data_IF_033733997726
#
_entry.id   IF_033733997726
#
_cell.length_a   1.000
_cell.length_b   1.000
_cell.length_c   1.000
_cell.angle_alpha   90.00
_cell.angle_beta   90.00
_cell.angle_gamma   90.00
#
_symmetry.space_group_name_H-M   'P 1'
#
loop_
_entity.id
_entity.type
_entity.pdbx_description
1 polymer ?
#
# COMPACT_ATOMS: atom_id res chain seq x y z
N UNK A 1 -4.08 27.96 -4.42
CA UNK A 1 -4.19 26.30 -5.52
C UNK A 1 -3.81 26.82 -6.62
N UNK A 2 -2.80 25.53 -6.94
CA UNK A 2 -1.97 26.03 -8.48
C UNK A 2 -2.94 24.90 -9.62
N UNK A 3 -3.15 24.92 -10.42
CA UNK A 3 -3.84 23.82 -11.34
C UNK A 3 -2.58 22.56 -11.73
N UNK A 4 -3.04 21.40 -11.74
CA UNK A 4 -2.57 20.12 -11.54
C UNK A 4 -2.94 19.97 -12.94
N UNK A 5 -1.14 19.45 -13.47
CA UNK A 5 -0.54 19.04 -15.00
C UNK A 5 -0.90 17.64 -14.48
N UNK A 6 -1.99 16.62 -15.41
CA UNK A 6 -2.14 15.26 -15.34
C UNK A 6 -0.55 14.68 -15.74
N UNK A 7 -0.03 15.02 -17.08
CA UNK A 7 1.24 14.67 -17.17
C UNK A 7 2.32 14.41 -16.23
N UNK A 8 2.26 15.10 -15.19
CA UNK A 8 3.26 15.01 -14.00
C UNK A 8 2.56 13.93 -13.34
N UNK A 9 1.79 14.15 -12.77
CA UNK A 9 1.14 12.56 -12.36
C UNK A 9 1.16 11.45 -12.82
N UNK A 10 0.98 11.33 -14.42
CA UNK A 10 1.32 9.41 -14.86
C UNK A 10 3.17 9.90 -14.99
N UNK A 11 4.10 10.60 -15.08
CA UNK A 11 5.37 10.53 -15.28
C UNK A 11 5.76 10.08 -13.70
N UNK A 12 5.25 10.64 -12.77
CA UNK A 12 5.50 10.32 -11.03
C UNK A 12 4.92 8.88 -11.07
N UNK A 13 3.70 8.36 -11.59
CA UNK A 13 3.05 7.14 -11.01
C UNK A 13 3.72 6.08 -11.88
N UNK A 14 3.90 6.34 -13.00
CA UNK A 14 5.28 5.53 -14.35
C UNK A 14 6.54 5.38 -12.89
N UNK A 15 7.28 6.31 -12.71
CA UNK A 15 8.40 6.41 -12.12
C UNK A 15 8.29 5.90 -10.85
N UNK A 16 7.35 5.78 -10.13
CA UNK A 16 7.28 4.86 -8.91
C UNK A 16 6.53 3.61 -8.36
N UNK A 17 5.46 3.51 -9.52
CA UNK A 17 4.78 2.13 -9.17
C UNK A 17 6.01 1.06 -9.21
N UNK A 18 6.53 0.80 -9.57
CA UNK A 18 7.96 -0.38 -9.72
C UNK A 18 8.50 -0.71 -8.42
N UNK A 19 8.47 0.70 -7.29
CA UNK A 19 8.54 -0.10 -5.48
C UNK A 19 7.39 -0.39 -5.39
N UNK A 20 5.99 -0.08 -5.69
CA UNK A 20 4.80 -0.70 -5.49
C UNK A 20 5.40 -2.29 -5.38
N UNK A 21 5.41 -2.86 -6.94
CA UNK A 21 5.56 -4.19 -7.33
C UNK A 21 6.96 -4.53 -6.65
N UNK A 22 7.96 -3.63 -6.34
CA UNK A 22 9.35 -4.27 -6.08
C UNK A 22 8.87 -4.87 -4.28
N UNK A 23 8.24 -4.07 -3.63
CA UNK A 23 7.86 -4.23 -2.38
C UNK A 23 6.64 -5.40 -2.08
N UNK A 24 5.79 -5.61 -2.76
CA UNK A 24 4.61 -6.53 -3.10
C UNK A 24 5.54 -7.85 -3.07
N UNK A 25 6.27 -8.50 -3.94
CA UNK A 25 7.30 -9.60 -4.18
C UNK A 25 8.23 -9.34 -3.13
N UNK A 26 8.63 -8.84 -2.63
CA UNK A 26 10.07 -9.26 -1.41
C UNK A 26 9.03 -9.35 -0.01
N UNK A 27 7.53 -8.94 -0.14
CA UNK A 27 6.54 -9.68 1.01
C UNK A 27 6.91 -11.37 0.90
N UNK A 28 7.26 -11.92 -0.09
CA UNK A 28 7.14 -12.80 -0.07
C UNK A 28 8.47 -14.08 0.16
N UNK A 29 8.95 -12.79 -0.26
CA UNK A 29 11.21 -13.78 -0.13
C UNK A 29 11.05 -13.97 1.26
N UNK A 30 10.21 -13.24 2.46
CA UNK A 30 10.03 -13.39 3.77
C UNK A 30 9.11 -14.55 4.19
N UNK A 31 8.00 -15.23 3.40
CA UNK A 31 7.54 -15.64 3.24
C UNK A 31 7.77 -17.68 4.01
N UNK A 32 7.43 -18.21 4.96
CA UNK A 32 7.79 -19.21 5.24
C UNK A 32 6.93 -20.61 5.59
N UNK A 33 6.87 -21.41 5.16
CA UNK A 33 5.72 -22.54 4.79
C UNK A 33 5.34 -22.80 6.09
N UNK A 34 6.18 -23.04 7.13
CA UNK A 34 5.99 -23.51 8.53
C UNK A 34 5.38 -21.78 9.31
N UNK A 35 5.45 -21.05 8.78
CA UNK A 35 4.90 -19.41 9.60
C UNK A 35 3.34 -19.86 8.82
N UNK A 36 3.31 -19.86 7.85
CA UNK A 36 1.71 -19.90 7.20
C UNK A 36 0.81 -21.08 7.43
N UNK A 37 1.06 -22.24 7.58
CA UNK A 37 0.53 -23.26 8.07
C UNK A 37 0.30 -23.40 9.78
N UNK A 38 0.54 -22.25 10.61
CA UNK A 38 0.01 -22.05 11.30
C UNK A 38 -1.39 -20.70 11.74
N UNK A 39 -1.50 -20.19 10.39
CA UNK A 39 -2.20 -19.01 10.38
C UNK A 39 -3.75 -19.55 10.55
N UNK A 40 -4.03 -20.57 10.28
CA UNK A 40 -5.41 -21.01 9.80
C UNK A 40 -5.33 -21.98 10.40
N UNK A 41 -6.56 -22.66 10.55
CA UNK A 41 -6.71 -24.15 11.49
C UNK A 41 -7.32 -24.88 10.33
N UNK A 42 -6.78 -26.34 10.31
CA UNK A 42 -7.11 -27.35 9.18
C UNK A 42 -8.48 -27.67 9.26
N UNK A 43 -8.99 -27.57 10.16
CA UNK A 43 -10.66 -27.81 9.64
C UNK A 43 -11.24 -26.80 8.97
N UNK A 44 -10.69 -25.88 8.65
CA UNK A 44 -11.38 -25.10 7.68
C UNK A 44 -10.92 -25.34 6.05
N UNK A 45 -10.22 -25.86 6.11
CA UNK A 45 -9.55 -26.25 5.25
C UNK A 45 -10.68 -27.50 4.26
N UNK A 46 -10.97 -28.49 5.13
CA UNK A 46 -11.91 -29.34 5.21
C UNK A 46 -13.51 -28.94 4.77
N UNK A 47 -13.42 -27.81 5.91
CA UNK A 47 -14.49 -27.03 5.18
C UNK A 47 -15.25 -26.35 4.16
N UNK A 48 -14.18 -25.81 3.56
CA UNK A 48 -13.94 -25.02 2.52
C UNK A 48 -13.93 -25.94 0.89
N UNK A 49 -13.85 -27.62 1.00
CA UNK A 49 -13.88 -28.60 -0.21
C UNK A 49 -12.60 -28.29 -0.67
N UNK A 50 -11.24 -28.41 0.11
CA UNK A 50 -10.01 -28.12 -0.63
C UNK A 50 -9.87 -29.76 -0.51
N UNK A 51 -9.27 -30.06 -1.52
CA UNK A 51 -8.62 -31.75 -2.02
C UNK A 51 -7.43 -31.81 -2.35
N UNK A 52 -6.62 -30.54 -2.57
CA UNK A 52 -5.77 -30.75 -3.08
C UNK A 52 -4.73 -29.86 -2.32
N UNK A 53 -2.95 -29.94 -1.99
CA UNK A 53 -2.29 -29.25 -1.38
C UNK A 53 -1.88 -27.91 -2.00
N UNK A 54 -2.14 -28.25 -3.58
CA UNK A 54 -2.14 -26.75 -4.08
C UNK A 54 -3.21 -25.90 -3.65
N UNK A 55 -3.96 -26.29 -3.56
CA UNK A 55 -5.21 -25.24 -3.43
C UNK A 55 -5.17 -24.90 -1.93
N UNK A 56 -4.61 -25.72 -0.81
CA UNK A 56 -3.87 -25.26 0.40
C UNK A 56 -3.20 -24.29 -0.11
N UNK A 57 -2.01 -24.48 -0.36
CA UNK A 57 -0.53 -23.64 -0.68
C UNK A 57 -1.22 -22.40 -2.02
N UNK A 58 -2.09 -22.12 -2.30
CA UNK A 58 -2.35 -21.29 -3.46
C UNK A 58 -3.28 -19.93 -2.40
N UNK A 59 -3.98 -20.51 -1.60
CA UNK A 59 -5.08 -19.94 -0.39
C UNK A 59 -4.04 -18.83 0.55
N UNK A 60 -3.10 -19.60 0.96
CA UNK A 60 -2.36 -19.41 1.81
C UNK A 60 -1.39 -18.27 1.51
N UNK A 61 -0.82 -18.57 0.40
CA UNK A 61 -0.17 -17.09 -0.55
C UNK A 61 -1.31 -16.21 -0.57
N UNK A 62 -2.10 -16.34 -1.94
CA UNK A 62 -3.17 -15.40 -1.68
C UNK A 62 -3.52 -14.24 -0.55
N UNK A 63 -4.17 -14.94 0.24
CA UNK A 63 -4.36 -14.32 1.67
C UNK A 63 -3.04 -13.46 2.10
N UNK A 64 -1.91 -14.24 2.07
CA UNK A 64 -0.48 -13.64 2.51
C UNK A 64 -0.64 -12.06 1.96
N UNK A 65 -0.36 -12.19 0.51
CA UNK A 65 -0.49 -11.14 -0.60
C UNK A 65 -1.10 -10.05 -0.34
N UNK A 66 -2.72 -10.43 -0.01
CA UNK A 66 -3.65 -9.33 0.29
C UNK A 66 -3.63 -8.74 1.39
N UNK A 67 -3.33 -9.15 2.62
CA UNK A 67 -3.14 -8.74 4.02
C UNK A 67 -1.87 -7.94 3.70
N UNK A 68 -0.35 -7.74 2.93
CA UNK A 68 0.27 -7.08 3.15
C UNK A 68 -0.06 -6.16 1.65
N UNK A 69 -1.12 -6.23 0.95
CA UNK A 69 -1.04 -4.92 -0.24
C UNK A 69 -1.75 -3.48 0.32
N UNK A 70 -2.78 -3.85 1.08
CA UNK A 70 -2.78 -2.64 2.14
C UNK A 70 -1.74 -1.33 2.45
N UNK A 71 -0.98 -2.07 3.08
CA UNK A 71 0.53 -1.61 3.77
C UNK A 71 1.23 -1.19 2.95
N UNK A 72 1.48 -1.61 1.59
CA UNK A 72 2.30 -1.32 0.97
C UNK A 72 1.81 -0.75 -0.49
N UNK A 73 0.32 -0.78 -0.46
CA UNK A 73 -0.21 0.18 -1.45
C UNK A 73 -0.63 1.62 -0.94
N UNK A 74 -0.92 1.44 0.46
CA UNK A 74 -0.90 2.50 1.38
C UNK A 74 0.07 3.61 1.62
N UNK A 75 1.29 2.97 1.60
CA UNK A 75 2.50 3.78 1.70
C UNK A 75 2.81 4.19 0.63
N UNK A 76 2.23 4.03 -0.75
CA UNK A 76 2.86 4.50 -2.21
C UNK A 76 1.31 5.36 -2.48
N UNK A 77 0.60 5.22 -2.34
CA UNK A 77 -0.56 6.41 -2.07
C UNK A 77 -0.64 7.48 -1.51
N UNK A 78 0.48 7.46 -0.10
CA UNK A 78 0.77 8.49 0.53
C UNK A 78 1.50 9.54 -0.26
N UNK A 79 2.88 8.33 -0.79
CA UNK A 79 3.71 9.47 -1.40
C UNK A 79 3.26 10.06 -2.44
N UNK A 80 2.12 9.62 -3.69
CA UNK A 80 1.15 10.07 -4.31
C UNK A 80 0.84 11.25 -3.87
N UNK A 81 0.35 11.16 -2.92
CA UNK A 81 -0.75 12.54 -2.34
C UNK A 81 0.16 13.57 -1.77
N UNK A 82 1.28 13.40 -1.30
CA UNK A 82 2.10 14.27 -1.19
C UNK A 82 2.93 14.96 -1.71
N UNK A 83 3.25 13.88 -3.86
CA UNK A 83 3.47 14.76 -4.45
C UNK A 83 2.79 15.79 -5.37
N UNK A 84 0.83 15.21 -4.88
CA UNK A 84 0.25 16.46 -5.86
C UNK A 84 -0.70 17.71 -4.86
N UNK A 85 0.13 17.22 -3.18
CA UNK A 85 -0.48 18.46 -2.74
C UNK A 85 0.86 19.50 -2.81
N UNK A 86 2.27 18.61 -3.14
CA UNK A 86 3.58 19.72 -3.34
C UNK A 86 2.81 20.75 -4.50
N UNK A 87 2.35 19.85 -5.57
CA UNK A 87 2.53 20.28 -7.02
C UNK A 87 1.49 21.25 -6.79
N UNK A 88 0.16 21.20 -5.94
CA UNK A 88 -1.06 21.81 -6.19
C UNK A 88 -0.79 23.52 -5.06
N UNK A 89 -0.22 22.68 -3.70
CA UNK A 89 -0.33 23.50 -2.63
C UNK A 89 1.16 24.22 -1.93
N UNK A 90 1.84 23.45 -2.51
CA UNK A 90 3.14 23.68 -2.19
C UNK A 90 3.60 23.07 -0.90
N UNK A 91 2.66 21.91 -0.65
CA UNK A 91 2.68 21.51 0.60
C UNK A 91 3.46 20.39 0.95
N UNK A 92 3.68 19.97 1.87
CA UNK A 92 5.12 18.97 2.39
C UNK A 92 4.22 18.03 3.41
N UNK A 93 5.05 16.42 3.34
CA UNK A 93 4.98 15.11 4.31
C UNK A 93 4.33 16.37 5.97
N UNK A 94 4.32 15.84 6.73
CA UNK A 94 4.07 16.67 8.44
C UNK A 94 4.95 16.16 8.91
N UNK A 95 5.67 16.77 9.83
CA UNK A 95 6.67 16.11 10.83
C UNK A 95 5.75 15.49 11.91
N UNK A 96 4.61 15.76 12.00
CA UNK A 96 4.07 15.31 13.68
C UNK A 96 3.61 14.08 12.99
N UNK A 97 3.64 13.08 14.47
CA UNK A 97 3.41 11.76 14.76
C UNK A 97 1.71 11.62 14.19
N UNK A 98 1.34 11.05 13.10
CA UNK A 98 0.07 10.46 13.06
C UNK A 98 -0.88 11.75 11.65
N UNK A 99 -0.05 12.37 11.01
CA UNK A 99 -0.02 13.30 10.29
C UNK A 99 0.50 13.42 9.08
N UNK A 100 0.08 13.02 8.18
CA UNK A 100 0.74 12.60 6.37
C UNK A 100 0.86 13.93 5.86
N UNK A 101 0.83 15.28 5.93
CA UNK A 101 0.63 16.16 4.85
C UNK A 101 0.00 17.63 5.83
N UNK A 102 0.53 18.29 5.44
CA UNK A 102 0.26 19.76 5.41
C UNK A 102 0.60 21.06 4.58
N UNK A 103 -0.32 21.99 4.06
CA UNK A 103 -0.07 23.21 3.29
C UNK A 103 -0.95 24.08 3.76
N UNK A 104 -0.47 25.46 3.20
CA UNK A 104 -1.45 26.35 3.40
C UNK A 104 -2.03 26.67 2.36
N UNK A 105 -3.53 27.39 2.41
CA UNK A 105 -4.51 27.47 1.28
C UNK A 105 -5.13 28.98 1.81
N UNK A 106 -4.87 30.27 1.48
CA UNK A 106 -5.90 31.37 2.14
C UNK A 106 -5.15 31.75 3.47
N UNK A 107 -4.32 31.19 3.74
CA UNK A 107 -4.33 31.81 5.17
C UNK A 107 -4.73 30.66 6.22
N UNK A 108 -5.35 29.80 6.21
CA UNK A 108 -5.78 28.29 6.79
C UNK A 108 -4.64 27.51 6.64
N UNK A 109 -3.60 27.19 7.24
CA UNK A 109 -3.20 25.82 7.88
C UNK A 109 -4.13 24.62 7.57
N UNK A 110 -4.11 23.37 6.52
CA UNK A 110 -4.45 22.44 6.46
C UNK A 110 -3.49 20.96 7.49
N UNK A 111 -4.11 20.50 7.90
CA UNK A 111 -3.48 19.19 8.35
C UNK A 111 -4.43 18.20 8.23
N UNK A 112 -4.02 17.33 7.79
CA UNK A 112 -4.52 16.10 6.94
C UNK A 112 -3.81 14.57 7.30
N UNK A 113 -4.62 13.83 8.04
CA UNK A 113 -4.37 12.08 7.75
C UNK A 113 -5.20 11.76 6.52
N UNK A 114 -4.61 10.78 6.08
CA UNK A 114 -4.62 9.86 4.80
C UNK A 114 -5.41 8.19 5.22
#
# INVERSE_FOLDING_TARGET
>A
MKLLNLKDVSLYVEGNIGIFHQKRIQSLDRLKLSQVLKRKNPYLFKAKDVLTAEQIIKGLVDAHISSNEETIFGDWLEGLAIFINNKTYNGRKSGITGIDLEFDNHGIRNIVTL
#
